data_IF_554223254262
#
_entry.id   IF_554223254262
#
_cell.length_a   1.000
_cell.length_b   1.000
_cell.length_c   1.000
_cell.angle_alpha   90.00
_cell.angle_beta   90.00
_cell.angle_gamma   90.00
#
_symmetry.space_group_name_H-M   'P 1'
#
loop_
_entity.id
_entity.type
_entity.pdbx_description
1 polymer ?
#
# COMPACT_ATOMS: atom_id res chain seq x y z
N UNK A 1 -14.56 -0.23 3.92
CA UNK A 1 -13.23 -0.16 2.94
C UNK A 1 -12.84 -1.46 2.63
N UNK A 2 -12.42 -2.16 1.55
CA UNK A 2 -11.58 -2.82 1.20
C UNK A 2 -10.72 -3.26 0.58
N UNK A 3 -9.53 -3.81 1.63
CA UNK A 3 -7.90 -3.86 0.92
C UNK A 3 -7.73 -5.17 0.72
N UNK A 4 -7.25 -5.46 -0.25
CA UNK A 4 -6.36 -6.46 -0.78
C UNK A 4 -5.14 -6.40 -0.01
N UNK A 5 -4.99 -7.30 0.36
CA UNK A 5 -3.53 -7.49 1.00
C UNK A 5 -2.68 -8.70 0.46
N UNK A 6 -3.05 -10.03 0.11
CA UNK A 6 -2.49 -11.02 0.23
C UNK A 6 -3.01 -12.09 -0.90
N UNK A 7 -2.42 -13.34 -1.38
CA UNK A 7 -2.54 -14.18 -2.07
C UNK A 7 -1.86 -15.45 -1.93
N UNK A 8 -2.64 -16.16 -1.56
CA UNK A 8 -2.05 -17.60 -0.63
C UNK A 8 -2.21 -19.08 -1.20
N UNK A 9 -2.04 -20.00 -1.32
CA UNK A 9 -1.85 -21.17 -0.94
C UNK A 9 -2.90 -22.18 0.27
N UNK A 10 -2.69 -21.38 1.03
CA UNK A 10 -4.04 -21.70 2.43
C UNK A 10 -3.68 -20.41 3.30
N UNK A 11 -4.73 -20.46 4.68
CA UNK A 11 -5.20 -19.40 5.58
C UNK A 11 -5.34 -20.29 6.54
N UNK A 12 -4.58 -19.85 8.06
CA UNK A 12 -4.86 -20.37 8.74
C UNK A 12 -5.31 -18.57 9.86
N UNK A 13 -6.90 -18.87 10.22
CA UNK A 13 -7.70 -17.92 11.13
C UNK A 13 -7.78 -18.81 12.23
N UNK A 14 -8.00 -18.00 13.24
CA UNK A 14 -8.01 -18.28 14.98
C UNK A 14 -10.04 -18.30 15.39
N UNK A 15 -10.35 -19.32 15.89
CA UNK A 15 -11.84 -19.15 16.33
C UNK A 15 -12.09 -19.55 17.89
N UNK A 16 -11.95 -19.03 19.05
CA UNK A 16 -11.68 -20.06 20.21
C UNK A 16 -10.62 -20.51 20.54
N UNK A 17 -9.83 -20.11 20.07
CA UNK A 17 -8.32 -21.04 20.07
C UNK A 17 -8.32 -21.88 19.17
N UNK A 18 -9.43 -22.08 18.50
CA UNK A 18 -9.37 -23.22 17.21
C UNK A 18 -9.10 -22.60 16.03
N UNK A 19 -7.68 -23.21 14.99
CA UNK A 19 -6.95 -23.00 14.24
C UNK A 19 -7.65 -23.54 12.39
N UNK A 20 -8.79 -22.70 12.50
CA UNK A 20 -9.62 -23.32 10.70
C UNK A 20 -8.20 -22.35 9.73
N UNK A 21 -8.00 -23.89 9.40
CA UNK A 21 -7.81 -23.73 7.81
C UNK A 21 -8.49 -23.64 7.11
N UNK A 22 -7.85 -23.00 6.15
CA UNK A 22 -8.60 -22.48 4.28
C UNK A 22 -7.85 -23.22 3.48
N UNK A 23 -8.54 -23.97 2.69
CA UNK A 23 -7.13 -24.32 0.99
C UNK A 23 -8.23 -23.71 -0.24
N UNK A 24 -7.66 -23.47 -1.36
CA UNK A 24 -8.37 -23.54 -2.67
C UNK A 24 -9.00 -24.88 -2.94
N UNK A 25 -9.91 -24.58 -3.45
CA UNK A 25 -10.67 -25.92 -3.77
C UNK A 25 -11.16 -25.51 -4.99
N UNK A 26 -11.60 -26.68 -6.38
CA UNK A 26 -12.01 -26.39 -7.94
C UNK A 26 -13.37 -25.68 -7.48
N UNK A 27 -13.85 -26.57 -6.57
CA UNK A 27 -15.26 -26.08 -6.24
C UNK A 27 -15.81 -24.56 -5.40
N UNK A 28 -14.84 -23.99 -5.16
CA UNK A 28 -14.40 -22.62 -4.51
C UNK A 28 -13.32 -23.02 -3.25
N UNK A 29 -14.05 -22.59 -2.02
CA UNK A 29 -12.96 -22.82 -0.90
C UNK A 29 -13.18 -23.60 0.35
N UNK A 30 -12.24 -24.75 0.59
CA UNK A 30 -12.68 -25.54 1.44
C UNK A 30 -11.71 -25.07 2.96
N UNK A 31 -12.99 -25.68 3.58
CA UNK A 31 -12.76 -25.03 5.27
C UNK A 31 -12.78 -26.03 5.90
N UNK A 32 -10.69 -26.56 6.15
CA UNK A 32 -11.11 -28.20 7.12
C UNK A 32 -11.95 -28.27 7.77
N UNK A 33 -12.71 -29.97 8.13
CA UNK A 33 -13.04 -30.22 8.69
C UNK A 33 -14.67 -29.56 8.82
N UNK A 34 -15.06 -28.55 7.87
CA UNK A 34 -16.29 -28.24 7.48
C UNK A 34 -16.79 -28.80 6.16
N UNK A 35 -16.28 -28.28 5.90
CA UNK A 35 -16.56 -28.51 4.18
C UNK A 35 -15.57 -27.55 2.81
N UNK A 36 -16.49 -28.03 1.64
CA UNK A 36 -16.61 -27.17 0.40
C UNK A 36 -17.57 -25.89 0.38
N UNK A 37 -17.06 -24.32 -0.11
CA UNK A 37 -18.18 -23.93 -0.36
C UNK A 37 -18.09 -22.95 -1.13
N UNK A 38 -19.18 -22.52 -2.17
CA UNK A 38 -18.97 -22.35 -3.70
C UNK A 38 -18.21 -20.61 -3.33
N UNK A 39 -18.61 -19.78 -2.67
CA UNK A 39 -18.70 -18.43 -2.37
C UNK A 39 -17.45 -18.04 -1.38
N UNK A 40 -17.45 -16.68 -1.32
CA UNK A 40 -16.01 -16.02 -0.37
C UNK A 40 -16.88 -16.33 1.64
N UNK A 41 -16.22 -16.16 1.90
CA UNK A 41 -15.91 -16.99 3.07
C UNK A 41 -15.60 -15.47 4.10
N UNK A 42 -16.58 -15.20 4.46
CA UNK A 42 -16.44 -13.75 5.66
C UNK A 42 -15.76 -14.45 6.85
N UNK A 43 -15.14 -13.92 7.67
CA UNK A 43 -14.35 -13.82 9.10
C UNK A 43 -14.91 -12.92 9.86
N UNK A 44 -15.31 -12.86 10.74
CA UNK A 44 -16.23 -11.73 11.47
C UNK A 44 -15.77 -11.95 13.31
N UNK A 45 -14.60 -10.69 13.76
CA UNK A 45 -14.50 -11.21 14.65
C UNK A 45 -15.38 -10.90 15.87
N UNK A 46 -15.47 -11.86 17.16
CA UNK A 46 -16.13 -11.75 18.33
C UNK A 46 -15.60 -10.36 18.71
N UNK A 47 -16.48 -9.16 19.10
CA UNK A 47 -16.43 -7.89 19.95
C UNK A 47 -14.72 -7.41 18.94
N UNK A 48 -13.91 -7.00 19.95
CA UNK A 48 -12.59 -6.19 19.49
C UNK A 48 -11.48 -6.97 19.50
N UNK A 49 -11.91 -8.23 19.31
CA UNK A 49 -10.54 -9.16 18.85
C UNK A 49 -9.70 -9.14 17.52
N UNK A 50 -8.88 -9.50 17.44
CA UNK A 50 -7.90 -9.33 16.28
C UNK A 50 -8.11 -10.30 14.76
N UNK A 51 -8.01 -10.51 14.29
CA UNK A 51 -8.33 -11.59 13.11
C UNK A 51 -6.51 -11.91 12.97
N UNK A 52 -6.10 -13.55 13.40
CA UNK A 52 -5.20 -13.89 12.81
C UNK A 52 -4.70 -14.31 11.52
N UNK A 53 -3.87 -14.16 10.52
CA UNK A 53 -4.01 -14.74 9.65
C UNK A 53 -2.59 -15.24 9.27
N UNK A 54 -2.44 -16.44 9.33
CA UNK A 54 -0.48 -16.90 8.99
C UNK A 54 -0.57 -17.20 7.22
N UNK A 55 0.34 -16.47 6.80
CA UNK A 55 0.99 -17.05 5.59
C UNK A 55 2.41 -16.84 5.38
N UNK A 56 2.92 -18.19 5.14
CA UNK A 56 4.24 -18.39 4.51
C UNK A 56 4.82 -18.67 6.19
N UNK A 57 3.96 -19.25 7.35
CA UNK A 57 4.83 -19.48 8.48
C UNK A 57 4.85 -17.71 9.50
N UNK A 58 4.53 -16.91 8.46
CA UNK A 58 4.07 -15.32 9.06
C UNK A 58 2.59 -14.85 9.51
N UNK A 59 2.43 -14.54 10.85
CA UNK A 59 1.50 -14.06 10.96
C UNK A 59 0.99 -12.67 11.38
N UNK A 60 0.12 -12.23 10.89
CA UNK A 60 -1.03 -10.67 10.30
C UNK A 60 -1.72 -10.92 11.44
N UNK A 61 -1.93 -9.96 11.65
CA UNK A 61 -3.32 -9.43 12.64
C UNK A 61 -3.81 -8.11 12.04
N UNK A 62 -5.14 -8.44 11.54
CA UNK A 62 -6.02 -7.44 11.51
C UNK A 62 -7.05 -6.50 12.18
N UNK A 63 -7.50 -6.17 12.57
CA UNK A 63 -8.90 -5.23 12.89
C UNK A 63 -10.07 -5.37 11.88
N UNK A 64 -11.01 -4.96 12.07
CA UNK A 64 -12.47 -5.34 11.15
C UNK A 64 -12.88 -6.38 10.67
N UNK A 65 -13.15 -7.11 9.40
CA UNK A 65 -13.75 -8.28 8.72
C UNK A 65 -12.88 -8.37 8.34
N UNK A 66 -12.41 -10.01 7.84
CA UNK A 66 -11.88 -10.59 6.62
C UNK A 66 -13.30 -11.41 5.52
N UNK A 67 -12.76 -11.19 4.63
CA UNK A 67 -13.38 -11.82 3.56
C UNK A 67 -11.94 -12.40 2.68
N UNK A 68 -12.62 -13.59 2.30
CA UNK A 68 -11.16 -14.70 1.70
C UNK A 68 -11.81 -15.03 0.36
N UNK A 69 -11.47 -14.74 -0.53
CA UNK A 69 -12.36 -14.83 -1.89
C UNK A 69 -11.01 -16.29 -2.66
N UNK A 70 -11.68 -16.54 -4.00
CA UNK A 70 -10.68 -17.94 -4.63
C UNK A 70 -10.31 -16.85 -6.00
N UNK A 71 -8.88 -16.88 -6.22
CA UNK A 71 -8.29 -17.03 -7.58
C UNK A 71 -8.23 -17.70 -8.75
N UNK A 72 -9.58 -18.45 -9.16
CA UNK A 72 -9.86 -20.06 -9.82
C UNK A 72 -8.81 -20.14 -10.62
N UNK A 73 -8.25 -18.88 -11.60
CA UNK A 73 -7.54 -19.18 -12.43
C UNK A 73 -6.07 -19.29 -12.19
N UNK A 74 -6.00 -19.21 -10.73
CA UNK A 74 -4.42 -18.80 -10.25
C UNK A 74 -4.19 -20.40 -8.68
N UNK A 75 -5.38 -20.87 -8.56
CA UNK A 75 -6.22 -21.78 -7.47
C UNK A 75 -4.79 -21.57 -6.63
N UNK A 76 -5.57 -19.80 -5.99
CA UNK A 76 -5.00 -19.40 -4.78
C UNK A 76 -6.11 -18.35 -3.84
N UNK A 77 -5.82 -18.18 -2.38
CA UNK A 77 -6.86 -17.75 -1.79
C UNK A 77 -6.73 -15.97 -2.22
N UNK A 78 -7.80 -14.81 -1.92
CA UNK A 78 -6.89 -14.08 -1.29
C UNK A 78 -7.95 -13.26 -0.35
N UNK A 79 -7.14 -12.45 0.18
CA UNK A 79 -7.27 -11.95 1.80
C UNK A 79 -7.52 -10.64 1.37
N UNK A 80 -8.57 -10.07 1.65
CA UNK A 80 -9.59 -8.75 1.82
C UNK A 80 -9.73 -8.32 3.57
N UNK A 81 -9.58 -7.33 3.64
CA UNK A 81 -9.91 -6.84 4.80
C UNK A 81 -10.78 -5.71 4.41
N UNK A 82 -11.64 -5.77 5.49
CA UNK A 82 -13.06 -5.34 5.24
C UNK A 82 -12.92 -4.44 6.17
N UNK A 83 -12.71 -2.81 6.81
CA UNK A 83 -12.17 -2.25 7.62
C UNK A 83 -12.52 -0.83 7.60
N UNK A 84 -12.97 0.05 8.58
CA UNK A 84 -13.00 1.40 8.53
C UNK A 84 -12.02 2.26 8.50
N UNK A 85 -12.35 3.57 7.78
CA UNK A 85 -10.68 4.29 7.15
C UNK A 85 -10.18 4.88 8.16
N UNK A 86 -10.35 4.96 9.12
CA UNK A 86 -9.72 5.32 10.17
C UNK A 86 -8.69 4.42 10.62
N UNK A 87 -9.50 3.08 11.68
CA UNK A 87 -7.90 2.07 11.89
C UNK A 87 -7.82 1.45 10.59
N UNK A 88 -8.19 2.04 9.13
CA UNK A 88 -6.79 1.32 8.16
C UNK A 88 -6.14 1.88 8.68
N UNK A 89 -5.67 3.14 8.50
CA UNK A 89 -4.60 4.47 8.71
C UNK A 89 -3.99 4.07 9.33
N UNK A 90 -4.29 3.49 10.49
CA UNK A 90 -3.44 3.28 11.75
C UNK A 90 -2.30 1.99 11.05
N UNK A 91 -2.62 1.34 10.21
CA UNK A 91 -1.74 0.19 9.65
C UNK A 91 -0.91 0.89 8.69
N UNK A 92 -1.01 2.16 7.98
CA UNK A 92 -0.82 2.40 6.72
C UNK A 92 0.68 3.24 7.50
N UNK A 93 -0.10 4.36 8.43
CA UNK A 93 0.99 5.23 8.68
C UNK A 93 2.38 5.31 8.97
N UNK A 94 2.60 3.87 9.95
CA UNK A 94 4.05 3.35 10.69
C UNK A 94 4.76 3.02 9.36
N UNK A 95 4.45 2.73 7.78
CA UNK A 95 4.78 2.13 7.18
C UNK A 95 5.19 3.09 6.18
N UNK A 96 4.70 4.00 6.12
CA UNK A 96 5.02 5.49 5.16
C UNK A 96 5.88 6.45 5.96
N UNK A 97 5.66 6.65 7.10
CA UNK A 97 6.73 7.57 8.22
C UNK A 97 6.88 7.02 9.71
N UNK A 98 8.39 7.28 9.93
CA UNK A 98 8.59 7.41 10.98
C UNK A 98 8.00 7.58 12.40
N UNK A 99 7.24 6.59 13.64
CA UNK A 99 6.14 7.59 14.46
C UNK A 99 7.49 8.15 15.18
N UNK A 100 8.62 8.64 15.08
CA UNK A 100 9.53 10.17 15.67
C UNK A 100 9.53 10.77 15.09
N UNK A 101 8.76 11.06 13.89
CA UNK A 101 8.64 12.49 13.15
C UNK A 101 8.18 13.48 13.98
N UNK A 102 8.18 14.61 13.96
CA UNK A 102 7.74 15.77 14.41
C UNK A 102 5.93 15.77 14.28
N UNK A 103 5.39 15.86 15.54
CA UNK A 103 3.62 15.58 15.41
C UNK A 103 3.02 16.07 14.36
N UNK A 104 3.59 17.28 13.87
CA UNK A 104 2.55 17.99 12.55
C UNK A 104 3.04 17.31 11.16
N UNK A 105 3.80 16.33 11.19
CA UNK A 105 4.22 15.69 10.05
C UNK A 105 3.80 14.42 10.10
N UNK A 106 2.93 13.79 11.12
CA UNK A 106 2.52 12.52 11.19
C UNK A 106 0.93 13.25 11.31
N UNK A 107 0.63 14.29 11.33
CA UNK A 107 -1.24 14.54 11.09
C UNK A 107 -0.91 15.10 10.08
N UNK A 108 0.18 15.76 8.93
CA UNK A 108 0.18 15.66 7.82
C UNK A 108 0.24 14.65 6.86
N UNK A 109 0.77 13.48 7.38
CA UNK A 109 1.00 12.44 6.65
C UNK A 109 -0.86 11.51 6.89
N UNK A 110 -1.26 11.58 7.89
CA UNK A 110 -2.41 10.98 8.05
C UNK A 110 -3.99 12.00 7.48
N UNK A 111 -4.17 13.00 6.76
CA UNK A 111 -4.29 13.70 6.18
C UNK A 111 -3.99 13.63 4.79
N UNK A 112 -3.32 13.56 4.61
CA UNK A 112 -2.47 12.71 2.90
C UNK A 112 -2.59 11.63 2.51
N UNK A 113 -2.42 10.70 3.76
CA UNK A 113 -2.67 9.28 3.79
C UNK A 113 -4.56 9.14 3.66
N UNK A 114 -5.52 9.77 4.36
CA UNK A 114 -6.47 9.53 4.29
C UNK A 114 -7.40 10.18 3.04
N UNK A 115 -6.93 11.03 2.42
CA UNK A 115 -7.24 11.94 1.46
C UNK A 115 -7.07 10.89 -0.04
N UNK A 116 -5.95 10.39 0.02
CA UNK A 116 -5.21 9.08 -1.20
C UNK A 116 -6.16 8.28 -1.24
N UNK A 117 -6.49 7.65 0.08
CA UNK A 117 -7.73 6.37 0.50
C UNK A 117 -8.79 7.01 -0.06
N UNK A 118 -9.41 7.79 -0.08
CA UNK A 118 -10.48 8.31 -0.39
C UNK A 118 -11.19 8.67 -1.74
N UNK A 119 -9.84 9.11 -2.67
CA UNK A 119 -9.90 9.48 -3.69
C UNK A 119 -9.30 8.37 -4.97
N UNK A 120 -8.82 7.29 -4.10
CA UNK A 120 -8.50 5.97 -4.73
C UNK A 120 -9.59 4.64 -4.43
N UNK A 121 -10.94 5.24 -3.80
CA UNK A 121 -11.09 4.07 -3.16
C UNK A 121 -12.22 3.25 -4.83
N UNK A 122 -12.38 3.41 -5.75
CA UNK A 122 -12.24 3.00 -6.55
C UNK A 122 -11.67 2.36 -7.67
N UNK A 123 -10.64 2.57 -7.32
CA UNK A 123 -9.75 1.73 -7.94
C UNK A 123 -9.38 0.32 -8.66
N UNK A 124 -10.18 -0.32 -7.77
CA UNK A 124 -9.88 -1.80 -8.34
C UNK A 124 -10.91 -2.55 -7.94
N UNK A 125 -12.32 -1.48 -7.99
CA UNK A 125 -13.76 -1.93 -7.77
C UNK A 125 -14.32 -3.43 -8.49
N UNK A 126 -13.95 -3.34 -9.83
CA UNK A 126 -14.40 -4.08 -10.79
C UNK A 126 -13.28 -5.56 -10.28
N UNK A 127 -12.52 -5.68 -9.65
CA UNK A 127 -11.69 -6.90 -9.10
C UNK A 127 -12.56 -6.75 -7.63
N UNK A 128 -13.43 -6.36 -6.96
CA UNK A 128 -14.22 -6.68 -5.78
C UNK A 128 -13.61 -5.77 -4.38
N UNK A 129 -12.27 -4.84 -4.09
CA UNK A 129 -11.99 -4.42 -3.47
C UNK A 129 -11.65 -2.77 -3.65
N UNK A 130 -11.40 -2.10 -3.07
CA UNK A 130 -11.04 -0.67 -3.10
C UNK A 130 -9.34 -0.43 -3.36
N UNK A 131 -8.78 -1.03 -2.53
CA UNK A 131 -7.18 -0.41 -2.58
C UNK A 131 -6.25 -1.50 -2.35
N UNK A 132 -5.22 -1.92 -2.68
CA UNK A 132 -3.98 -2.89 -2.12
C UNK A 132 -3.21 -2.33 -1.12
N UNK A 133 -3.04 -3.47 -0.45
CA UNK A 133 -1.60 -3.28 0.63
C UNK A 133 -0.34 -2.95 0.51
N UNK A 134 0.17 -2.45 -1.31
CA UNK A 134 1.20 -2.60 -2.02
C UNK A 134 1.55 -0.91 -2.46
N UNK A 135 2.66 -0.46 -2.97
CA UNK A 135 2.78 0.75 -3.25
C UNK A 135 2.17 1.06 -4.32
N UNK A 136 1.30 0.28 -5.24
CA UNK A 136 0.08 0.59 -6.17
C UNK A 136 -0.88 1.35 -5.12
N UNK A 137 -0.88 1.19 -4.63
CA UNK A 137 -1.88 2.01 -3.57
C UNK A 137 -0.81 2.54 -2.25
N UNK A 138 -0.94 2.30 -1.27
CA UNK A 138 -0.72 2.72 0.12
C UNK A 138 0.18 1.30 0.72
N UNK A 139 1.29 1.23 1.24
CA UNK A 139 1.68 0.54 2.42
C UNK A 139 0.96 0.07 3.35
N UNK A 140 0.12 -1.08 3.22
CA UNK A 140 -0.63 -1.30 4.31
C UNK A 140 -0.07 -3.06 5.23
N UNK A 141 0.19 -2.76 6.77
CA UNK A 141 0.20 -3.81 7.38
C UNK A 141 -0.50 -4.21 8.90
N UNK A 142 -1.41 -4.07 8.62
CA UNK A 142 -2.82 -4.32 9.16
C UNK A 142 -1.95 -3.98 10.79
N UNK A 143 -2.78 -4.21 11.83
CA UNK A 143 -2.17 -4.35 13.57
C UNK A 143 -0.90 -4.41 13.85
N UNK A 144 -0.17 -4.92 12.94
CA UNK A 144 0.98 -5.32 12.91
C UNK A 144 2.20 -4.12 12.86
N UNK A 145 1.47 -3.04 12.32
CA UNK A 145 1.93 -1.86 11.58
C UNK A 145 1.10 -0.53 12.19
N UNK A 146 1.01 -0.63 13.61
CA UNK A 146 0.69 0.01 14.29
C UNK A 146 1.71 0.93 15.04
N UNK A 147 1.35 2.13 15.64
CA UNK A 147 2.30 2.97 16.26
C UNK A 147 1.36 3.70 17.48
N UNK A 148 1.30 3.97 18.49
CA UNK A 148 0.40 4.69 19.41
C UNK A 148 0.69 6.57 18.90
N UNK A 149 1.96 6.97 18.40
CA UNK A 149 2.39 7.97 17.97
C UNK A 149 1.51 8.37 16.66
N UNK A 150 1.79 7.77 15.89
CA UNK A 150 0.90 7.44 14.20
C UNK A 150 -0.11 7.33 14.91
N UNK A 151 -1.09 6.72 15.53
CA UNK A 151 -2.59 6.46 15.35
C UNK A 151 -2.72 7.80 16.36
N UNK A 152 -2.57 8.25 17.16
CA UNK A 152 -3.15 9.47 17.75
C UNK A 152 -2.91 10.56 16.59
N UNK A 153 -1.79 10.70 15.33
CA UNK A 153 -1.60 11.53 14.79
C UNK A 153 -3.17 11.63 13.76
N UNK A 154 -3.56 10.22 13.52
CA UNK A 154 -4.41 9.58 12.97
C UNK A 154 -6.03 10.32 13.42
N UNK A 155 -6.26 10.28 14.69
CA UNK A 155 -7.25 10.18 15.86
C UNK A 155 -7.84 11.86 15.64
N UNK A 156 -6.27 12.40 15.67
CA UNK A 156 -6.45 14.21 16.31
C UNK A 156 -6.90 14.47 14.73
N UNK A 157 -6.84 13.78 13.78
CA UNK A 157 -7.11 14.28 12.45
C UNK A 157 -8.24 14.16 11.48
N UNK A 158 -8.84 12.79 12.26
CA UNK A 158 -9.97 12.07 12.30
C UNK A 158 -11.07 12.84 10.93
N UNK A 159 -11.41 12.68 10.16
CA UNK A 159 -12.60 13.46 8.85
C UNK A 159 -11.72 14.42 8.39
N UNK A 160 -11.03 14.96 8.76
CA UNK A 160 -9.92 15.88 7.71
C UNK A 160 -8.90 15.25 6.49
N UNK A 161 -9.28 15.90 5.28
CA UNK A 161 -8.90 15.72 3.54
C UNK A 161 -8.97 16.96 3.20
N UNK A 162 -7.55 16.73 2.08
CA UNK A 162 -7.20 17.60 1.62
C UNK A 162 -8.36 18.06 0.03
N UNK A 163 -8.99 18.59 -0.60
CA UNK A 163 -9.52 19.21 -1.16
C UNK A 163 -9.20 20.34 -2.19
N UNK A 164 -9.41 19.91 -3.54
CA UNK A 164 -9.31 21.05 -4.70
C UNK A 164 -10.70 21.42 -5.25
N UNK A 165 -11.06 22.10 -5.65
CA UNK A 165 -12.56 22.98 -5.85
C UNK A 165 -13.94 21.71 -4.93
N UNK A 166 -13.84 21.83 -4.18
CA UNK A 166 -14.54 21.01 -3.24
C UNK A 166 -14.78 19.01 -3.61
N UNK A 167 -13.74 18.71 -4.29
CA UNK A 167 -13.29 17.24 -4.86
C UNK A 167 -12.16 17.00 -3.83
N UNK A 168 -11.89 15.87 -3.10
CA UNK A 168 -10.73 14.96 -2.91
C UNK A 168 -10.06 15.24 -4.01
N UNK A 169 -8.35 15.41 -3.49
CA UNK A 169 -7.05 15.30 -4.11
C UNK A 169 -6.31 14.07 -4.08
N UNK A 170 -6.10 14.01 -5.56
CA UNK A 170 -4.80 12.80 -5.46
C UNK A 170 -3.47 12.69 -4.59
N UNK A 171 -3.56 12.85 -3.13
CA UNK A 171 -3.07 13.06 -2.68
C UNK A 171 -1.93 12.21 -2.11
N UNK A 172 -0.61 12.09 -3.33
CA UNK A 172 0.15 11.76 -3.45
C UNK A 172 1.28 12.14 -2.54
N UNK A 173 2.10 10.94 -2.14
CA UNK A 173 3.29 11.62 -1.42
C UNK A 173 4.61 10.79 -1.87
N UNK A 174 5.93 11.76 -1.31
CA UNK A 174 7.19 10.39 -1.80
C UNK A 174 8.03 10.45 -0.61
N UNK A 175 8.77 9.77 -0.26
CA UNK A 175 9.98 9.28 0.85
C UNK A 175 10.88 10.98 0.86
N UNK A 176 11.37 11.31 -0.62
CA UNK A 176 12.45 12.31 -0.48
C UNK A 176 12.37 13.02 -1.86
N UNK A 177 12.21 14.18 -2.35
CA UNK A 177 11.93 14.91 -3.78
C UNK A 177 13.27 14.92 -4.06
N UNK A 178 14.86 15.72 -3.60
CA UNK A 178 15.88 15.36 -4.11
C UNK A 178 16.14 16.77 -4.25
N UNK A 179 15.19 17.85 -3.48
CA UNK A 179 14.91 19.23 -3.07
C UNK A 179 13.91 20.10 -4.14
N UNK A 180 13.35 19.18 -5.37
CA UNK A 180 12.66 20.41 -5.64
C UNK A 180 10.73 18.85 -5.57
N UNK A 181 9.71 19.41 -5.63
CA UNK A 181 9.29 18.34 -5.94
C UNK A 181 8.36 18.25 -7.49
N UNK A 182 8.13 17.13 -8.04
CA UNK A 182 7.73 17.24 -9.57
C UNK A 182 6.60 17.71 -9.69
N UNK A 183 6.57 18.18 -11.10
CA UNK A 183 5.12 18.78 -11.68
C UNK A 183 4.60 17.26 -12.28
N UNK A 184 3.06 17.42 -12.32
CA UNK A 184 2.19 15.81 -12.27
C UNK A 184 2.38 15.06 -13.58
N UNK A 185 2.57 16.13 -14.78
CA UNK A 185 2.65 15.41 -16.15
C UNK A 185 3.98 14.82 -16.61
N UNK A 186 5.28 15.18 -16.01
CA UNK A 186 6.30 14.69 -15.92
C UNK A 186 6.22 13.18 -14.95
N UNK A 187 5.74 12.89 -14.64
CA UNK A 187 5.62 11.98 -13.77
C UNK A 187 4.26 11.02 -14.49
N UNK A 188 3.19 11.26 -14.54
CA UNK A 188 1.68 10.61 -14.91
C UNK A 188 1.35 10.75 -16.25
N UNK A 189 2.17 11.80 -17.04
CA UNK A 189 1.51 12.46 -18.27
C UNK A 189 0.25 13.69 -18.05
N UNK A 190 -0.18 13.95 -17.08
CA UNK A 190 -1.59 14.76 -16.96
C UNK A 190 -1.14 15.76 -15.72
N UNK A 191 -1.78 17.53 -16.28
CA UNK A 191 -1.33 18.40 -15.19
C UNK A 191 -2.64 18.24 -14.47
N UNK A 192 -2.36 18.72 -12.93
CA UNK A 192 -3.05 18.62 -11.90
C UNK A 192 -2.56 19.86 -11.33
N UNK A 193 -3.69 21.00 -11.25
CA UNK A 193 -3.44 22.32 -10.47
C UNK A 193 -2.77 22.42 -9.06
N UNK A 194 -2.31 21.07 -8.67
CA UNK A 194 -2.37 21.24 -6.65
C UNK A 194 -1.36 20.28 -6.45
N UNK A 195 -0.62 19.21 -7.83
CA UNK A 195 0.39 18.91 -7.76
C UNK A 195 1.62 19.41 -9.13
N UNK A 196 2.32 20.36 -8.42
CA UNK A 196 3.19 21.18 -8.94
C UNK A 196 4.51 21.58 -8.37
N UNK A 197 5.29 21.21 -8.90
CA UNK A 197 6.86 21.63 -7.96
C UNK A 197 6.64 22.84 -7.36
N UNK A 198 7.48 22.22 -6.27
CA UNK A 198 7.30 23.05 -5.35
C UNK A 198 8.91 22.66 -4.59
N UNK A 199 9.59 23.55 -4.36
CA UNK A 199 11.03 23.42 -3.27
C UNK A 199 11.06 23.14 -1.68
N UNK A 200 11.54 21.63 -1.70
CA UNK A 200 12.07 21.46 -0.37
C UNK A 200 13.35 21.05 0.52
N UNK A 201 12.95 22.39 1.10
CA UNK A 201 13.76 22.79 1.82
C UNK A 201 14.69 21.92 3.08
N UNK A 202 14.35 21.05 3.30
CA UNK A 202 14.39 20.06 4.22
C UNK A 202 15.21 18.44 4.21
N UNK A 203 15.17 18.49 2.87
CA UNK A 203 15.46 16.56 2.46
C UNK A 203 17.13 16.40 2.67
N UNK A 204 17.40 17.19 2.54
CA UNK A 204 19.21 17.00 3.27
C UNK A 204 19.44 16.65 4.55
N UNK A 205 18.49 17.16 5.61
CA UNK A 205 18.64 17.10 7.05
C UNK A 205 17.60 15.72 7.52
N UNK A 206 16.42 15.52 6.83
CA UNK A 206 15.28 14.90 7.56
C UNK A 206 15.18 13.43 6.77
N UNK A 207 15.96 13.01 5.51
CA UNK A 207 16.39 11.99 4.83
C UNK A 207 17.26 11.09 4.92
N UNK A 208 19.17 11.52 5.65
CA UNK A 208 20.01 10.92 5.56
C UNK A 208 19.44 9.56 6.22
N UNK A 209 20.12 8.88 5.34
CA UNK A 209 20.81 8.55 4.49
C UNK A 209 20.62 8.75 2.87
N UNK A 210 19.36 8.44 2.80
CA UNK A 210 18.17 8.58 1.34
C UNK A 210 18.30 9.40 0.82
N UNK A 211 18.67 10.65 1.26
CA UNK A 211 19.01 11.97 0.59
C UNK A 211 19.97 11.88 -0.91
N UNK A 212 21.19 10.80 -0.55
CA UNK A 212 22.31 11.10 -1.26
C UNK A 212 22.56 9.46 -0.93
N UNK A 213 22.59 8.98 -2.30
CA UNK A 213 22.74 7.17 -3.06
C UNK A 213 23.53 7.44 -3.94
N UNK A 214 24.44 6.14 -3.88
CA UNK A 214 25.05 5.79 -5.30
C UNK A 214 25.05 4.28 -5.43
N UNK A 215 24.65 4.22 -7.07
CA UNK A 215 24.90 2.66 -7.80
C UNK A 215 25.58 2.25 -9.09
N UNK A 216 26.24 1.63 -8.43
CA UNK A 216 27.50 1.24 -9.50
C UNK A 216 26.43 -0.02 -10.61
N UNK A 217 26.98 -0.22 -11.62
CA UNK A 217 26.88 -0.97 -12.79
C UNK A 217 27.45 -1.09 -13.89
N UNK A 218 28.13 -1.86 -14.23
CA UNK A 218 29.05 -1.96 -15.65
C UNK A 218 28.14 -1.74 -16.47
N UNK A 219 28.50 -1.16 -18.03
CA UNK A 219 28.19 -0.98 -19.18
C UNK A 219 27.59 -2.50 -19.74
N UNK A 220 27.66 -3.74 -19.53
CA UNK A 220 27.61 -4.61 -20.44
C UNK A 220 25.68 -5.18 -19.67
N UNK A 221 26.22 -5.25 -18.28
CA UNK A 221 25.02 -5.37 -16.74
C UNK A 221 24.11 -4.73 -17.74
N UNK A 222 23.76 -2.92 -18.00
CA UNK A 222 23.00 -2.27 -18.05
C UNK A 222 22.68 -2.34 -19.57
N UNK A 223 23.24 -2.38 -20.44
CA UNK A 223 22.75 -3.26 -21.70
C UNK A 223 22.12 -4.32 -21.39
N UNK A 224 22.19 -5.72 -20.71
CA UNK A 224 21.51 -6.81 -20.91
C UNK A 224 20.18 -6.11 -20.00
N UNK A 225 20.04 -5.49 -18.72
CA UNK A 225 19.14 -5.02 -18.42
C UNK A 225 18.14 -4.24 -19.45
N UNK A 226 18.07 -3.24 -20.59
CA UNK A 226 17.92 -2.43 -21.03
C UNK A 226 17.04 -3.24 -22.52
N UNK A 227 18.04 -4.35 -23.11
CA UNK A 227 17.88 -5.42 -24.08
C UNK A 227 16.39 -6.10 -23.71
N UNK A 228 16.58 -6.77 -21.74
CA UNK A 228 15.55 -7.45 -21.15
C UNK A 228 14.09 -6.49 -21.12
N UNK A 229 14.27 -5.36 -21.55
CA UNK A 229 13.04 -4.57 -21.39
C UNK A 229 12.66 -4.04 -22.40
N UNK A 230 13.18 -4.67 -23.79
CA UNK A 230 13.03 -4.15 -25.15
C UNK A 230 13.56 -3.42 -25.94
N UNK A 231 14.52 -2.71 -25.17
CA UNK A 231 15.15 -1.75 -26.04
C UNK A 231 16.23 -2.31 -27.07
N UNK A 232 16.42 -1.79 -28.12
CA UNK A 232 17.48 -1.78 -29.20
C UNK A 232 18.88 -1.32 -29.24
N UNK A 233 19.54 -1.77 -28.27
CA UNK A 233 20.75 -1.38 -28.33
C UNK A 233 22.01 -2.42 -28.49
N UNK A 234 23.10 -1.99 -28.76
CA UNK A 234 24.12 -3.06 -29.11
C UNK A 234 25.37 -2.87 -27.26
N UNK A 235 25.12 -1.96 -27.10
CA UNK A 235 26.18 -1.46 -26.04
C UNK A 235 25.74 -0.14 -25.50
N UNK A 236 26.36 0.15 -24.30
CA UNK A 236 26.28 1.28 -23.74
C UNK A 236 27.70 1.90 -23.71
N UNK A 237 27.60 2.99 -24.18
CA UNK A 237 28.85 3.68 -24.38
C UNK A 237 28.81 4.85 -23.47
N UNK A 238 28.08 5.69 -22.90
CA UNK A 238 28.36 6.81 -22.34
C UNK A 238 26.49 7.14 -21.44
N UNK A 239 26.31 7.56 -20.34
CA UNK A 239 25.38 7.63 -19.81
C UNK A 239 25.86 9.63 -19.25
N UNK A 240 24.89 10.38 -19.21
CA UNK A 240 24.57 11.31 -19.12
C UNK A 240 23.40 12.40 -18.31
N UNK A 241 22.77 13.17 -17.73
CA UNK A 241 21.59 14.04 -17.46
C UNK A 241 21.48 14.60 -19.10
N UNK A 242 20.27 14.56 -19.59
CA UNK A 242 19.18 14.91 -20.54
C UNK A 242 18.77 16.23 -20.07
N UNK A 243 18.84 17.90 -20.72
CA UNK A 243 18.12 18.62 -20.53
C UNK A 243 16.68 18.61 -20.16
N UNK A 244 16.14 18.74 -19.66
CA UNK A 244 14.53 18.75 -19.45
C UNK A 244 13.64 19.29 -20.44
N UNK A 245 13.20 19.13 -21.72
CA UNK A 245 12.53 19.68 -22.90
C UNK A 245 11.49 20.74 -21.91
N UNK A 246 12.27 21.76 -21.92
CA UNK A 246 10.91 23.21 -21.40
C UNK A 246 9.67 22.73 -22.05
#
# INVERSE_FOLDING_TARGET
>A
FKIYNLKSKGLVSEEHNKIVKLLPHDKGIEILEKGVYSGPIKIIPAGNTKIVVVFNGQKYRYRGNIEIDIDKEHRKLNVINIISIEEYLYGVLKKEISPRWPKEALKAQAVAARTFAIFNMNKYIDKGYNICASTNSQAYGGVNHEDPLTNKAVDETRGVIITYKGKPINAVYHSDSGGYTEDSENVWGSFLPYLRSVESKFEEKVSPPHHTWSYSINGKDLTEKLQKQGYEINSVVSMGPVKKRE
#
